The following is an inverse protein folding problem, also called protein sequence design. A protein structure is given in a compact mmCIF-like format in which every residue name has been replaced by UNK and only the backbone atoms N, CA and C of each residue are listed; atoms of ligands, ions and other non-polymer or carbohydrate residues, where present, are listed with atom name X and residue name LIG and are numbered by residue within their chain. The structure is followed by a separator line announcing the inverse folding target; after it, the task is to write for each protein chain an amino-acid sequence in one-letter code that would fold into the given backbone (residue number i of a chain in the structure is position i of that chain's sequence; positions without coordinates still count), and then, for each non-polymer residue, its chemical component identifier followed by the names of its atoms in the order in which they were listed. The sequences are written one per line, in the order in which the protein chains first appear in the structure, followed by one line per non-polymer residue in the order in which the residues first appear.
data_IF_530778890713
#
_entry.id   IF_530778890713
#
_cell.length_a   1.000
_cell.length_b   1.000
_cell.length_c   1.000
_cell.angle_alpha   90.00
_cell.angle_beta   90.00
_cell.angle_gamma   90.00
#
_symmetry.space_group_name_H-M   'P 1'
#
loop_
_entity.id
_entity.type
_entity.pdbx_description
1 polymer ?
#
# COMPACT_ATOMS: atom_id res chain seq x y z
N UNK A 1 2.62 36.49 12.11
CA UNK A 1 4.22 35.75 12.40
C UNK A 1 4.31 34.45 12.31
N UNK A 2 4.68 33.88 11.29
CA UNK A 2 5.17 32.54 10.99
C UNK A 2 5.30 32.01 11.96
N UNK A 3 4.95 30.97 12.57
CA UNK A 3 6.03 30.00 13.62
C UNK A 3 7.04 28.72 12.06
N UNK A 4 8.03 28.93 12.53
CA UNK A 4 9.36 27.82 11.64
C UNK A 4 9.07 26.59 11.77
N UNK A 5 9.02 25.53 11.34
CA UNK A 5 8.93 24.39 10.75
C UNK A 5 9.87 24.02 11.85
N UNK A 6 9.33 23.52 13.09
CA UNK A 6 10.06 22.57 13.71
C UNK A 6 9.56 21.04 13.44
N UNK A 7 11.54 20.53 13.22
CA UNK A 7 11.99 19.33 12.77
C UNK A 7 11.27 18.48 14.00
N UNK A 8 10.11 17.84 13.25
CA UNK A 8 9.24 16.79 14.17
C UNK A 8 10.34 15.93 14.75
N UNK A 9 11.50 16.27 16.14
CA UNK A 9 12.03 15.05 16.78
C UNK A 9 11.26 13.90 16.44
N UNK A 10 12.01 12.47 16.12
CA UNK A 10 10.73 11.04 16.11
C UNK A 10 10.55 10.91 17.45
N UNK A 11 9.12 10.87 17.42
CA UNK A 11 8.53 10.66 18.71
C UNK A 11 8.36 9.25 18.84
N UNK A 12 8.36 8.67 17.59
CA UNK A 12 7.85 7.02 17.63
C UNK A 12 8.81 6.45 16.38
N UNK A 13 9.23 5.33 16.96
CA UNK A 13 10.43 4.20 16.32
C UNK A 13 9.49 3.12 15.77
N UNK A 14 9.36 2.92 14.69
CA UNK A 14 8.80 1.54 13.73
C UNK A 14 9.28 0.62 13.59
N UNK A 15 9.35 -0.18 14.44
CA UNK A 15 10.43 -1.49 14.90
C UNK A 15 10.07 -2.14 13.67
N UNK A 16 9.12 -2.54 12.79
CA UNK A 16 9.08 -3.48 12.02
C UNK A 16 8.18 -2.57 10.81
N UNK A 17 8.35 -2.44 10.04
CA UNK A 17 7.15 -1.95 8.41
C UNK A 17 7.08 -3.27 7.75
N UNK A 18 6.37 -3.76 7.34
CA UNK A 18 6.12 -4.79 6.24
C UNK A 18 5.87 -4.36 4.92
N UNK A 19 6.06 -4.32 4.06
CA UNK A 19 6.34 -4.22 2.50
C UNK A 19 6.08 -5.09 1.57
N UNK A 20 4.58 -4.99 1.31
CA UNK A 20 4.16 -5.92 0.03
C UNK A 20 3.70 -5.07 -1.10
N UNK A 21 3.92 -5.88 -2.10
CA UNK A 21 2.67 -6.00 -3.49
C UNK A 21 1.26 -6.60 -3.69
N UNK A 22 0.29 -5.70 -4.08
CA UNK A 22 -1.14 -6.45 -4.33
C UNK A 22 -0.87 -6.38 -5.90
N UNK A 23 -1.47 -7.15 -6.78
CA UNK A 23 -2.04 -6.97 -7.82
C UNK A 23 -3.53 -7.09 -8.61
N UNK A 24 -4.48 -6.09 -8.86
CA UNK A 24 -5.36 -5.80 -9.15
C UNK A 24 -5.53 -5.75 -10.50
N UNK A 25 -6.53 -6.33 -10.91
CA UNK A 25 -6.70 -6.11 -12.54
C UNK A 25 -6.91 -4.85 -12.75
N UNK A 26 -6.63 -4.13 -14.29
CA UNK A 26 -7.12 -2.96 -14.04
C UNK A 26 -8.74 -3.05 -15.17
N UNK A 27 -9.66 -2.00 -14.46
CA UNK A 27 -10.70 -1.88 -14.92
C UNK A 27 -10.68 -0.59 -16.12
N UNK A 28 -11.87 -1.84 -17.07
CA UNK A 28 -12.09 -1.07 -18.40
C UNK A 28 -12.26 -0.08 -18.82
N UNK A 29 -12.66 1.04 -19.52
CA UNK A 29 -13.50 2.08 -19.41
C UNK A 29 -15.52 1.75 -19.64
N UNK A 30 -15.77 2.09 -18.90
CA UNK A 30 -17.03 1.91 -18.71
C UNK A 30 -17.29 0.85 -17.56
N UNK A 31 -16.44 0.64 -16.94
CA UNK A 31 -16.63 -0.79 -15.53
C UNK A 31 -16.52 -2.53 -16.12
N UNK A 32 -15.79 -2.59 -15.08
CA UNK A 32 -15.73 -4.69 -15.31
C UNK A 32 -16.43 -5.04 -15.02
N UNK A 33 -16.33 -6.45 -15.44
CA UNK A 33 -17.25 -7.80 -15.92
C UNK A 33 -17.90 -7.69 -14.35
N UNK A 34 -17.24 -7.95 -13.36
CA UNK A 34 -17.76 -7.97 -11.61
C UNK A 34 -19.27 -7.41 -11.53
N UNK A 35 -18.89 -5.87 -11.99
CA UNK A 35 -20.15 -5.22 -12.11
C UNK A 35 -21.38 -4.83 -13.02
N UNK A 36 -21.09 -5.12 -14.09
CA UNK A 36 -21.66 -4.96 -15.69
C UNK A 36 -21.94 -6.15 -16.16
N UNK A 37 -21.73 -7.42 -15.67
CA UNK A 37 -21.74 -8.76 -15.86
C UNK A 37 -20.47 -8.89 -17.25
N UNK A 38 -20.74 -10.31 -17.65
CA UNK A 38 -19.41 -10.85 -18.38
C UNK A 38 -19.76 -9.91 -20.01
N UNK A 39 -20.87 -10.24 -20.42
CA UNK A 39 -20.94 -9.70 -22.07
C UNK A 39 -20.81 -8.59 -21.85
N UNK A 40 -21.42 -7.67 -21.03
CA UNK A 40 -20.73 -6.06 -21.15
C UNK A 40 -19.53 -6.27 -21.08
N UNK A 41 -18.90 -6.52 -20.20
CA UNK A 41 -17.33 -6.06 -19.27
C UNK A 41 -16.90 -6.20 -20.48
N UNK A 42 -16.91 -7.58 -21.18
CA UNK A 42 -16.40 -7.65 -22.76
C UNK A 42 -16.23 -7.06 -23.98
N UNK A 43 -17.47 -6.27 -23.66
CA UNK A 43 -17.96 -5.10 -24.61
C UNK A 43 -16.45 -4.00 -24.37
N UNK A 44 -17.16 -3.46 -22.61
CA UNK A 44 -15.61 -2.24 -22.36
C UNK A 44 -14.47 -2.67 -22.37
N UNK A 45 -14.16 -3.97 -22.15
CA UNK A 45 -13.00 -4.03 -22.07
C UNK A 45 -12.13 -4.43 -24.12
N UNK A 46 -13.11 -4.59 -24.27
CA UNK A 46 -12.39 -4.52 -26.28
C UNK A 46 -12.16 -3.01 -26.51
N UNK A 47 -13.81 -2.44 -26.25
CA UNK A 47 -13.56 -0.84 -26.60
C UNK A 47 -12.99 0.28 -25.70
N UNK A 48 -11.79 0.06 -24.56
CA UNK A 48 -10.97 0.14 -23.82
C UNK A 48 -9.63 0.76 -25.07
N UNK A 49 -9.76 2.13 -25.25
CA UNK A 49 -8.47 2.07 -26.03
C UNK A 49 -6.77 2.45 -25.21
N UNK A 50 -5.76 2.53 -26.24
CA UNK A 50 -5.00 2.48 -25.87
C UNK A 50 -3.74 1.28 -25.29
N UNK A 51 -4.65 -0.02 -25.14
CA UNK A 51 -4.21 -1.01 -24.65
C UNK A 51 -3.53 -1.88 -25.79
N UNK A 52 -2.47 -2.12 -25.87
CA UNK A 52 -1.76 -3.36 -26.36
C UNK A 52 -2.48 -4.73 -26.41
N UNK A 53 -2.06 -5.64 -27.18
CA UNK A 53 -2.83 -6.50 -27.71
C UNK A 53 -2.05 -8.08 -26.93
N UNK A 54 -2.75 -9.16 -26.64
CA UNK A 54 -2.27 -10.15 -26.18
C UNK A 54 -2.15 -11.20 -27.89
N UNK A 55 -1.11 -12.40 -27.26
CA UNK A 55 -1.05 -13.66 -28.56
C UNK A 55 -2.28 -13.60 -29.23
N UNK A 56 -3.30 -13.33 -28.92
CA UNK A 56 -4.73 -13.95 -29.31
C UNK A 56 -5.19 -12.80 -29.79
N UNK A 57 -5.14 -11.59 -29.86
CA UNK A 57 -5.61 -10.61 -30.49
C UNK A 57 -6.41 -9.73 -29.11
N UNK A 58 -6.61 -9.81 -28.27
CA UNK A 58 -7.38 -9.39 -27.12
C UNK A 58 -6.47 -8.28 -26.23
N UNK A 59 -7.10 -7.08 -25.63
CA UNK A 59 -6.89 -6.27 -25.61
C UNK A 59 -6.05 -6.23 -23.98
N UNK A 60 -4.37 -6.08 -23.73
CA UNK A 60 -4.50 -6.18 -22.44
C UNK A 60 -4.26 -4.77 -21.68
N UNK A 61 -5.12 -5.41 -20.69
CA UNK A 61 -5.96 -4.03 -19.48
C UNK A 61 -4.22 -3.88 -19.15
N UNK A 62 -3.37 -4.76 -18.39
CA UNK A 62 -2.68 -4.97 -17.53
C UNK A 62 -3.20 -5.19 -15.91
N UNK A 63 -2.21 -4.75 -15.05
CA UNK A 63 -2.17 -5.03 -14.24
C UNK A 63 -2.12 -3.34 -12.63
N UNK A 64 -2.85 -3.21 -11.67
CA UNK A 64 -2.56 -1.94 -10.59
C UNK A 64 -1.83 -2.45 -9.66
N UNK A 65 -0.95 -2.31 -9.16
CA UNK A 65 0.84 -3.01 -8.82
C UNK A 65 0.56 -1.85 -7.32
N UNK A 66 -0.38 -1.98 -6.26
CA UNK A 66 -0.51 -1.56 -4.93
C UNK A 66 0.51 -1.75 -3.97
N UNK A 67 1.28 -1.08 -4.19
CA UNK A 67 2.64 -1.47 -3.02
C UNK A 67 2.11 -0.47 -1.60
N UNK A 68 2.23 -1.49 -0.63
CA UNK A 68 1.54 -1.31 0.76
C UNK A 68 2.73 -1.56 1.43
N UNK A 69 2.48 -0.34 2.27
CA UNK A 69 4.06 -0.06 3.36
C UNK A 69 2.90 0.11 5.00
N UNK A 70 2.99 -1.37 5.76
CA UNK A 70 2.11 -0.88 7.06
C UNK A 70 2.86 -1.32 8.24
N UNK A 71 2.66 -0.41 9.40
CA UNK A 71 3.02 -0.73 10.66
C UNK A 71 2.96 -1.71 11.24
N UNK A 72 3.32 -2.71 11.59
CA UNK A 72 3.31 -3.49 12.63
C UNK A 72 2.73 -3.69 14.00
N UNK A 73 2.86 -2.30 14.41
CA UNK A 73 2.18 -2.31 15.74
C UNK A 73 0.77 -1.17 15.54
N UNK A 74 1.27 -0.27 15.15
CA UNK A 74 -0.64 0.86 15.07
C UNK A 74 -1.22 0.23 14.20
N UNK A 75 -0.94 -0.56 12.90
CA UNK A 75 -1.76 -0.81 11.57
C UNK A 75 -1.58 0.88 11.09
N UNK A 76 -0.96 1.64 11.06
CA UNK A 76 -0.93 2.72 10.02
C UNK A 76 -0.60 2.10 8.85
N UNK A 77 -1.09 2.12 7.72
CA UNK A 77 -0.54 1.98 6.18
C UNK A 77 -0.23 3.20 5.19
N UNK A 78 0.56 3.04 4.70
CA UNK A 78 1.20 3.83 3.05
C UNK A 78 0.98 3.30 2.45
N UNK A 79 -0.03 3.69 0.97
CA UNK A 79 -0.28 2.78 0.00
C UNK A 79 -0.09 3.80 -1.02
N UNK A 80 0.49 3.16 -2.24
CA UNK A 80 0.73 3.80 -3.74
C UNK A 80 0.37 2.49 -4.60
N UNK A 81 -0.20 2.85 -5.71
CA UNK A 81 -0.59 2.79 -7.20
C UNK A 81 0.42 2.89 -8.15
N UNK A 82 1.20 1.85 -8.44
CA UNK A 82 1.95 1.77 -9.27
C UNK A 82 1.58 1.04 -11.13
N UNK A 83 1.98 0.71 -12.10
CA UNK A 83 2.18 -0.10 -13.31
C UNK A 83 2.71 -0.59 -13.40
N UNK A 84 3.75 -1.25 -12.47
CA UNK A 84 4.81 -2.05 -12.15
C UNK A 84 5.26 -2.70 -10.79
N UNK A 85 5.85 -3.71 -10.77
CA UNK A 85 6.42 -4.15 -9.30
C UNK A 85 8.25 -4.50 -9.10
N UNK A 86 8.56 -3.31 -10.24
CA UNK A 86 9.84 -3.13 -10.51
C UNK A 86 10.71 -3.22 -8.99
N UNK A 87 11.92 -3.28 -9.24
CA UNK A 87 12.67 -2.72 -7.87
C UNK A 87 13.00 -1.08 -7.96
N UNK A 88 13.15 -0.28 -9.15
CA UNK A 88 13.09 0.65 -9.33
C UNK A 88 11.62 1.90 -8.49
N UNK A 89 10.70 0.70 -9.04
CA UNK A 89 9.36 1.64 -8.29
C UNK A 89 8.74 1.40 -6.99
N UNK A 90 9.72 -0.15 -6.01
CA UNK A 90 9.91 -0.29 -5.17
C UNK A 90 10.79 0.58 -4.53
N UNK A 91 11.59 1.18 -4.47
CA UNK A 91 12.62 1.68 -3.87
C UNK A 91 12.01 3.73 -3.78
N UNK A 92 11.62 3.91 -4.64
CA UNK A 92 10.59 5.39 -5.40
C UNK A 92 9.44 5.62 -4.25
N UNK A 93 8.96 4.18 -3.88
CA UNK A 93 7.65 3.62 -2.82
C UNK A 93 8.76 4.31 -1.49
N UNK A 94 9.37 2.89 -1.12
CA UNK A 94 9.94 3.10 0.55
C UNK A 94 10.76 4.86 0.60
N UNK A 95 11.26 5.01 -0.40
CA UNK A 95 12.01 6.60 -0.15
C UNK A 95 10.65 7.96 0.59
N UNK A 96 9.70 7.74 -0.92
CA UNK A 96 8.41 8.66 0.19
C UNK A 96 7.83 7.86 1.00
N UNK A 97 7.54 6.77 1.62
CA UNK A 97 6.95 6.61 2.41
C UNK A 97 7.75 6.72 3.70
N UNK A 98 9.26 6.70 3.83
CA UNK A 98 10.01 6.88 4.79
C UNK A 98 9.71 8.68 5.20
N UNK A 99 9.73 9.39 4.15
CA UNK A 99 9.50 11.04 4.12
C UNK A 99 8.11 11.08 5.08
N UNK A 100 7.05 10.12 4.32
CA UNK A 100 5.62 10.41 4.44
C UNK A 100 5.74 10.23 6.71
N UNK A 101 6.23 8.90 6.90
CA UNK A 101 6.05 8.17 7.98
C UNK A 101 6.97 9.53 9.34
N UNK A 102 8.10 10.42 8.74
CA UNK A 102 8.78 11.12 9.11
C UNK A 102 8.51 12.04 9.64
N UNK A 103 7.47 12.60 8.20
CA UNK A 103 6.19 13.97 8.68
C UNK A 103 5.46 13.68 10.03
N UNK A 104 5.06 12.47 10.06
CA UNK A 104 4.63 12.14 11.21
C UNK A 104 5.06 11.88 12.64
N UNK A 105 6.75 11.98 12.59
CA UNK A 105 7.06 11.82 14.10
C UNK A 105 7.84 10.37 13.84
N UNK A 106 7.37 9.41 13.09
CA UNK A 106 7.89 8.05 12.91
C UNK A 106 9.39 7.58 11.87
N UNK A 107 10.16 7.21 12.66
CA UNK A 107 11.46 6.37 12.03
C UNK A 107 11.36 4.76 11.84
N UNK A 108 11.59 4.22 10.18
CA UNK A 108 11.01 3.09 10.22
C UNK A 108 12.40 2.39 10.29
N UNK A 109 12.42 1.52 11.61
CA UNK A 109 14.10 0.92 11.52
C UNK A 109 14.04 -0.32 10.94
N UNK A 110 13.19 -1.14 10.40
CA UNK A 110 13.71 -2.59 9.50
C UNK A 110 12.14 -2.26 8.80
N UNK A 111 12.44 -2.76 7.52
CA UNK A 111 11.29 -3.66 6.51
C UNK A 111 11.25 -4.78 6.14
N UNK A 112 10.29 -5.39 6.44
CA UNK A 112 10.07 -7.00 6.32
C UNK A 112 9.26 -7.29 4.69
N UNK A 113 9.97 -7.79 3.67
CA UNK A 113 8.68 -7.80 2.61
C UNK A 113 9.14 -9.35 2.62
N UNK A 114 8.09 -9.64 0.97
CA UNK A 114 8.46 -11.09 0.85
C UNK A 114 9.73 -11.33 0.19
N UNK A 115 10.24 -12.14 -0.58
CA UNK A 115 10.97 -12.67 -1.38
C UNK A 115 11.05 -12.67 -3.16
N UNK A 116 10.26 -11.88 -3.36
CA UNK A 116 9.96 -10.98 -4.86
C UNK A 116 11.25 -10.20 -5.29
N UNK A 117 11.23 -10.47 -6.49
CA UNK A 117 12.66 -10.36 -7.04
C UNK A 117 13.23 -8.36 -7.00
N UNK A 118 12.36 -7.30 -7.15
CA UNK A 118 12.48 -6.06 -6.28
C UNK A 118 13.20 -6.26 -4.95
N UNK A 119 12.92 -6.86 -4.20
CA UNK A 119 13.28 -6.84 -2.53
C UNK A 119 14.51 -7.40 -2.40
N UNK A 120 15.26 -8.82 -3.55
CA UNK A 120 16.14 -9.42 -3.43
C UNK A 120 17.21 -8.34 -4.23
N UNK A 121 16.88 -7.42 -5.18
CA UNK A 121 17.79 -6.73 -6.18
C UNK A 121 19.33 -5.98 -5.33
N UNK A 122 20.15 -5.61 -5.42
CA UNK A 122 21.04 -4.85 -4.95
C UNK A 122 20.83 -3.22 -4.64
N UNK A 123 20.22 -2.68 -5.80
CA UNK A 123 19.26 -1.66 -5.66
C UNK A 123 18.61 -1.24 -3.95
N UNK A 124 17.54 -2.52 -3.66
CA UNK A 124 16.57 -2.69 -2.83
C UNK A 124 17.82 -2.45 -1.41
N UNK A 125 18.86 -3.36 -1.54
CA UNK A 125 19.75 -3.60 -0.18
C UNK A 125 20.14 -2.06 0.46
N UNK A 126 20.92 -1.26 -1.15
CA UNK A 126 22.16 -0.37 -0.73
C UNK A 126 21.18 0.80 -0.53
N UNK A 127 19.69 0.80 -1.14
CA UNK A 127 18.73 1.83 -0.65
C UNK A 127 18.44 1.70 0.64
N UNK A 128 17.97 0.48 1.38
CA UNK A 128 17.63 0.24 2.76
C UNK A 128 19.11 0.89 3.61
N UNK A 129 20.24 0.63 2.83
CA UNK A 129 21.79 0.93 3.82
C UNK A 129 21.38 2.43 3.90
N UNK A 130 21.71 3.14 2.82
CA UNK A 130 21.48 4.71 2.75
C UNK A 130 20.37 5.19 3.78
N UNK A 131 19.00 4.35 3.59
CA UNK A 131 18.22 5.48 4.71
C UNK A 131 18.26 4.57 5.99
N UNK A 132 19.19 3.79 6.47
CA UNK A 132 19.60 3.68 7.97
C UNK A 132 18.32 1.97 8.02
N UNK A 133 17.56 1.19 7.16
CA UNK A 133 16.59 0.69 7.79
C UNK A 133 17.24 -0.83 6.93
N UNK A 134 16.54 -1.76 8.30
CA UNK A 134 17.60 -3.01 7.72
C UNK A 134 16.76 -3.55 7.11
N UNK A 135 16.98 -4.57 5.76
CA UNK A 135 15.81 -5.10 4.97
C UNK A 135 15.81 -6.78 5.86
N UNK A 136 14.71 -6.83 5.65
CA UNK A 136 14.41 -8.37 6.34
C UNK A 136 13.15 -9.29 5.36
N UNK A 137 13.50 -10.55 5.12
CA UNK A 137 12.54 -11.32 4.09
C UNK A 137 11.74 -11.96 5.47
N UNK A 138 10.64 -12.53 4.38
CA UNK A 138 9.82 -13.41 5.20
C UNK A 138 10.29 -14.94 5.24
N UNK A 139 10.37 -15.58 5.99
CA UNK A 139 11.01 -16.97 6.17
C UNK A 139 10.18 -17.71 5.72
N UNK A 140 10.35 -18.66 4.39
CA UNK A 140 9.77 -19.64 3.79
C UNK A 140 9.25 -20.22 4.53
N UNK A 141 7.74 -20.49 4.19
CA UNK A 141 6.63 -21.61 4.68
C UNK A 141 6.40 -21.13 6.68
N UNK A 142 6.26 -19.84 6.70
CA UNK A 142 5.78 -18.76 7.77
C UNK A 142 4.61 -17.99 7.42
N UNK A 143 3.63 -18.54 6.83
CA UNK A 143 2.48 -17.60 6.41
C UNK A 143 1.61 -16.97 7.75
N UNK A 144 1.96 -17.53 8.79
CA UNK A 144 1.46 -17.06 10.23
C UNK A 144 2.04 -15.76 10.61
N UNK A 145 3.14 -15.29 9.89
CA UNK A 145 3.81 -14.16 10.04
C UNK A 145 3.07 -12.76 8.83
N UNK A 146 2.41 -13.61 8.42
CA UNK A 146 1.92 -12.42 7.20
C UNK A 146 0.09 -11.85 6.99
N UNK A 147 -0.35 -12.51 8.57
CA UNK A 147 -1.88 -12.43 8.68
C UNK A 147 -1.81 -10.86 9.18
N UNK A 148 -1.30 -10.04 9.18
CA UNK A 148 -1.37 -8.51 9.40
C UNK A 148 -2.04 -8.10 8.31
N UNK A 149 -1.02 -8.53 7.03
CA UNK A 149 -1.01 -7.87 5.70
C UNK A 149 -2.13 -8.34 5.03
N UNK A 150 -2.51 -9.22 5.41
CA UNK A 150 -3.11 -10.11 4.45
C UNK A 150 -4.71 -9.68 4.68
N UNK A 151 -4.97 -9.54 5.95
CA UNK A 151 -6.18 -8.76 7.16
C UNK A 151 -6.45 -7.51 6.45
N UNK A 152 -5.04 -6.58 5.97
CA UNK A 152 -5.00 -5.13 5.26
C UNK A 152 -5.39 -5.11 4.03
N UNK A 153 -4.82 -5.93 2.83
CA UNK A 153 -5.82 -5.95 1.92
C UNK A 153 -6.94 -6.67 1.47
N UNK A 154 -7.08 -7.47 2.57
CA UNK A 154 -8.94 -8.04 2.53
C UNK A 154 -9.56 -6.43 2.92
N UNK A 155 -9.27 -5.76 3.63
CA UNK A 155 -10.20 -4.76 4.45
C UNK A 155 -10.43 -3.42 3.09
N UNK A 156 -8.68 -3.22 2.64
CA UNK A 156 -8.89 -2.83 1.23
C UNK A 156 -9.55 -3.41 -0.05
N UNK A 157 -9.36 -4.45 0.04
CA UNK A 157 -10.64 -4.99 -1.16
C UNK A 157 -11.89 -4.79 -0.97
N UNK A 158 -12.44 -4.78 0.25
CA UNK A 158 -13.95 -4.77 0.45
C UNK A 158 -14.32 -3.28 0.48
N UNK A 159 -13.09 -2.37 1.27
CA UNK A 159 -13.61 -1.18 1.29
C UNK A 159 -12.94 -0.06 0.34
N UNK A 160 -12.56 -0.54 -0.68
CA UNK A 160 -12.08 0.31 -1.65
C UNK A 160 -11.75 -0.27 -3.26
N UNK A 161 -11.12 -1.67 -3.53
CA UNK A 161 -10.91 -1.92 -4.62
C UNK A 161 -11.91 -2.89 -4.93
N UNK A 162 -13.33 -3.39 -4.67
CA UNK A 162 -14.46 -3.78 -4.91
C UNK A 162 -15.24 -2.94 -4.42
N UNK A 163 -15.65 -2.29 -3.45
CA UNK A 163 -16.30 -1.16 -2.66
C UNK A 163 -17.23 -0.63 -3.72
N UNK A 164 -17.15 -1.25 -4.93
CA UNK A 164 -18.56 -0.05 -5.78
C UNK A 164 -18.09 -0.01 -7.27
N UNK A 165 -19.32 -0.28 -8.00
CA UNK A 165 -18.71 -0.12 -9.53
C UNK A 165 -17.80 0.84 -9.64
N UNK A 166 -16.44 0.76 -10.24
CA UNK A 166 -15.91 2.02 -10.83
C UNK A 166 -16.10 1.61 -12.92
N UNK A 167 -16.26 2.99 -13.03
CA UNK A 167 -16.47 3.26 -14.73
C UNK A 167 -14.67 3.24 -15.21
N UNK A 168 -13.53 3.24 -14.63
CA UNK A 168 -12.28 3.45 -15.40
C UNK A 168 -11.02 2.87 -14.30
N UNK A 169 -9.99 2.54 -14.02
CA UNK A 169 -9.03 2.14 -13.99
C UNK A 169 -8.49 3.51 -13.11
N UNK A 170 -8.84 4.48 -13.68
CA UNK A 170 -8.26 5.81 -12.94
C UNK A 170 -9.71 6.46 -11.77
N UNK A 171 -10.69 6.12 -12.01
CA UNK A 171 -11.77 6.58 -11.11
C UNK A 171 -11.33 5.75 -9.70
N UNK A 172 -10.85 4.44 -9.69
CA UNK A 172 -10.31 3.44 -8.73
C UNK A 172 -9.27 3.83 -8.13
N UNK A 173 -8.20 4.67 -8.61
CA UNK A 173 -6.65 4.81 -8.55
C UNK A 173 -7.01 6.31 -7.89
N UNK A 174 -7.93 7.47 -8.22
CA UNK A 174 -8.19 8.86 -7.48
C UNK A 174 -9.36 8.42 -5.74
N UNK A 175 -9.41 7.57 -6.05
CA UNK A 175 -10.46 6.83 -4.75
C UNK A 175 -9.41 6.60 -3.23
N UNK A 176 -7.99 5.40 -3.53
CA UNK A 176 -7.70 5.64 -2.66
C UNK A 176 -7.00 5.85 -1.72
N UNK A 177 -6.46 7.63 -2.02
CA UNK A 177 -6.31 8.56 -0.81
C UNK A 177 -7.04 8.74 -0.17
N UNK A 178 -8.45 8.85 -0.60
CA UNK A 178 -9.71 9.09 0.35
C UNK A 178 -10.06 7.83 1.38
N UNK A 179 -10.01 6.77 0.78
CA UNK A 179 -9.85 5.40 1.25
C UNK A 179 -8.95 5.42 2.86
N UNK A 180 -7.83 5.46 2.35
CA UNK A 180 -6.53 5.86 2.99
C UNK A 180 -6.21 6.19 4.31
N UNK A 181 -6.95 7.39 4.22
CA UNK A 181 -7.45 9.02 5.40
C UNK A 181 -8.51 8.27 6.32
N UNK A 182 -9.53 7.67 5.37
CA UNK A 182 -10.49 7.12 6.31
C UNK A 182 -9.96 6.01 7.00
N UNK A 183 -9.45 5.04 6.63
CA UNK A 183 -8.64 3.53 7.18
C UNK A 183 -7.34 3.79 8.33
N UNK A 184 -6.67 5.01 8.10
CA UNK A 184 -5.83 5.73 9.15
C UNK A 184 -6.31 6.20 10.46
N UNK A 185 -6.78 6.93 10.03
CA UNK A 185 -7.77 8.09 10.82
C UNK A 185 -9.01 8.12 11.89
N UNK A 186 -10.24 7.33 11.03
CA UNK A 186 -11.80 7.16 11.24
C UNK A 186 -11.68 5.80 11.53
N UNK A 187 -10.81 4.82 10.76
CA UNK A 187 -11.78 3.62 10.94
C UNK A 187 -11.45 2.59 12.16
N UNK A 188 -12.37 2.12 13.10
CA UNK A 188 -11.53 1.37 14.45
C UNK A 188 -11.36 0.26 13.85
N UNK A 189 -10.09 -0.42 14.28
CA UNK A 189 -9.10 -1.49 14.88
C UNK A 189 -9.41 -2.21 16.15
N UNK A 190 -10.23 -3.30 15.96
CA UNK A 190 -9.98 -4.23 17.49
C UNK A 190 -8.66 -4.75 17.46
N UNK A 191 -7.99 -4.85 16.52
CA UNK A 191 -6.14 -4.71 17.62
C UNK A 191 -6.10 -3.58 17.68
N UNK A 192 -6.47 -2.22 17.70
CA UNK A 192 -6.31 -1.13 18.40
C UNK A 192 -7.23 -0.54 19.41
N UNK A 193 -7.89 -1.47 20.05
CA UNK A 193 -8.60 -1.14 21.34
C UNK A 193 -9.89 -0.26 20.34
N UNK A 194 -10.55 -0.51 19.34
CA UNK A 194 -11.51 0.07 18.79
C UNK A 194 -11.17 1.31 18.72
N UNK A 195 -9.84 1.80 18.73
CA UNK A 195 -9.57 2.88 17.98
C UNK A 195 -9.37 2.70 16.53
N UNK A 196 -9.02 3.97 16.13
CA UNK A 196 -7.91 4.25 14.71
C UNK A 196 -6.51 4.05 15.00
N UNK A 197 -6.47 3.15 13.62
CA UNK A 197 -4.83 3.29 13.47
C UNK A 197 -3.79 4.31 13.91
N UNK A 198 -3.99 5.54 13.19
CA UNK A 198 -3.26 6.70 13.75
C UNK A 198 -3.50 7.20 15.29
N UNK A 199 -4.33 6.33 16.19
CA UNK A 199 -4.41 6.87 17.39
C UNK A 199 -2.77 6.05 18.42
N UNK A 200 -2.05 5.05 18.13
CA UNK A 200 -1.44 4.44 18.30
C UNK A 200 -0.04 5.13 17.81
N UNK A 201 -0.06 6.25 16.59
CA UNK A 201 1.20 7.14 16.57
C UNK A 201 1.34 8.52 17.22
N UNK A 202 0.15 8.52 17.86
CA UNK A 202 0.01 9.38 18.97
C UNK A 202 -0.03 9.35 20.48
N UNK A 203 -0.11 8.34 20.55
CA UNK A 203 -0.16 7.62 21.79
C UNK A 203 1.14 7.19 21.91
N UNK A 204 2.27 7.69 22.52
CA UNK A 204 2.94 7.56 23.40
C UNK A 204 2.69 7.10 24.49
N UNK A 205 2.92 6.43 25.26
CA UNK A 205 2.78 6.08 26.83
C UNK A 205 3.60 7.30 26.92
N UNK A 206 2.97 8.53 27.46
CA UNK A 206 2.89 9.39 29.04
C UNK A 206 3.54 7.90 29.68
N UNK A 207 5.00 8.08 30.50
CA UNK A 207 5.37 7.60 31.64
C UNK A 207 4.42 7.79 32.64
N UNK A 208 3.45 6.77 33.02
CA UNK A 208 2.48 6.91 34.25
C UNK A 208 3.78 6.33 35.25
N UNK A 209 4.35 8.01 36.03
CA UNK A 209 4.95 7.52 37.36
C UNK A 209 4.21 7.36 38.28
#
# INVERSE_FOLDING_TARGET
MSHPNAVLTPRHRMKVARLVVDRLGNIPDGGGWRYVGRRQGEKHRVATPGKSRNAYGGPKLGYAFVHTIIDDRSRVAYTEIHDDETAVTAVGVLHRAVKWFAERGVTIERVLSDNGGAYRSYLWRDTCGALSITPKFTRPYRPQTNGKVERFHRTMADGWAYARCYTSEQQRRDALLSWLHHYNQHRPHTACGNQPPYSRLINVPAQYR
#
